data_IF_529459462079
#
_entry.id   IF_529459462079
#
_cell.length_a   1.000
_cell.length_b   1.000
_cell.length_c   1.000
_cell.angle_alpha   90.00
_cell.angle_beta   90.00
_cell.angle_gamma   90.00
#
_symmetry.space_group_name_H-M   'P 1'
#
loop_
_entity.id
_entity.type
_entity.pdbx_description
1 polymer ?
#
# COMPACT_ATOMS: atom_id res chain seq x y z
N UNK A 1 -15.52 -7.76 54.40
CA UNK A 1 -14.62 -8.43 53.75
C UNK A 1 -15.16 -8.67 52.65
N UNK A 2 -14.70 -7.84 51.33
CA UNK A 2 -14.99 -8.57 50.12
C UNK A 2 -14.30 -9.92 49.35
N UNK A 3 -14.60 -10.76 49.19
CA UNK A 3 -14.17 -11.84 48.63
C UNK A 3 -13.18 -11.69 47.15
N UNK A 4 -11.88 -12.22 47.26
CA UNK A 4 -11.12 -12.40 46.19
C UNK A 4 -11.70 -11.97 45.18
N UNK A 5 -12.59 -13.10 44.58
CA UNK A 5 -13.62 -13.46 43.14
C UNK A 5 -14.21 -12.11 42.81
N UNK A 6 -14.54 -10.95 43.81
CA UNK A 6 -15.47 -10.34 43.83
C UNK A 6 -14.36 -8.77 43.04
N UNK A 7 -13.47 -8.79 44.06
CA UNK A 7 -12.10 -8.05 43.43
C UNK A 7 -11.32 -8.34 42.02
N UNK A 8 -11.54 -9.18 41.58
CA UNK A 8 -10.82 -9.88 40.48
C UNK A 8 -12.30 -9.66 39.26
N UNK A 9 -13.23 -9.63 39.28
CA UNK A 9 -14.35 -9.03 38.75
C UNK A 9 -14.63 -7.50 38.44
N UNK A 10 -14.42 -6.78 39.46
CA UNK A 10 -14.48 -5.53 39.41
C UNK A 10 -12.86 -4.82 38.73
N UNK A 11 -11.86 -5.41 38.78
CA UNK A 11 -11.20 -4.94 38.51
C UNK A 11 -10.82 -5.46 36.87
N UNK A 12 -11.15 -6.66 36.35
CA UNK A 12 -11.68 -6.80 34.56
C UNK A 12 -12.90 -6.42 33.63
N UNK A 13 -13.98 -5.89 34.81
CA UNK A 13 -14.93 -5.03 34.89
C UNK A 13 -14.64 -3.84 33.79
N UNK A 14 -13.44 -3.08 34.88
CA UNK A 14 -13.17 -1.24 34.85
C UNK A 14 -12.20 -1.10 33.66
N UNK A 15 -11.69 -2.49 33.16
CA UNK A 15 -10.96 -2.81 31.76
C UNK A 15 -11.21 -3.17 30.28
N UNK A 16 -12.78 -3.73 30.95
CA UNK A 16 -13.63 -3.88 29.74
C UNK A 16 -13.59 -2.84 28.69
N UNK A 17 -12.83 -2.46 27.27
CA UNK A 17 -13.31 -1.99 26.24
C UNK A 17 -14.84 -2.50 26.06
N UNK A 18 -16.18 -2.40 26.15
CA UNK A 18 -17.03 -3.16 25.45
C UNK A 18 -17.34 -2.36 24.37
N UNK A 19 -16.78 -1.82 23.54
CA UNK A 19 -16.90 -1.09 22.29
C UNK A 19 -16.43 -1.08 21.42
N UNK A 20 -16.34 -1.88 20.27
CA UNK A 20 -15.39 -1.87 19.16
C UNK A 20 -15.17 -0.70 18.26
N UNK A 21 -15.67 0.16 18.14
CA UNK A 21 -15.89 1.63 17.69
C UNK A 21 -15.16 2.29 18.51
N UNK A 22 -14.56 2.19 19.73
CA UNK A 22 -13.78 3.30 20.38
C UNK A 22 -12.31 2.61 20.09
N UNK A 23 -12.16 1.61 20.14
CA UNK A 23 -10.73 1.08 19.96
C UNK A 23 -10.11 1.07 18.10
N UNK A 24 -11.10 0.86 17.46
CA UNK A 24 -10.72 1.69 15.48
C UNK A 24 -10.49 3.08 15.82
N UNK A 25 -10.07 3.57 16.83
CA UNK A 25 -9.45 5.04 16.52
C UNK A 25 -8.50 5.12 16.60
N UNK A 26 -7.37 5.51 15.27
CA UNK A 26 -6.24 5.46 14.54
C UNK A 26 -5.15 6.36 15.51
N UNK A 27 -5.94 7.57 16.06
CA UNK A 27 -5.40 8.36 17.24
C UNK A 27 -6.26 8.26 18.13
N UNK A 28 -5.73 7.75 19.42
CA UNK A 28 -6.34 7.46 20.45
C UNK A 28 -6.21 8.43 21.48
N UNK A 29 -5.18 9.59 21.00
CA UNK A 29 -4.75 10.75 21.50
C UNK A 29 -4.93 11.91 20.75
N UNK A 30 -5.96 13.30 20.99
CA UNK A 30 -5.46 14.09 20.14
C UNK A 30 -3.78 14.64 19.60
N UNK A 31 -2.84 14.90 20.95
CA UNK A 31 -1.94 15.22 20.38
C UNK A 31 -0.89 14.18 19.76
N UNK A 32 -1.04 13.15 19.31
CA UNK A 32 -0.42 12.07 18.65
C UNK A 32 -0.85 12.35 17.09
N UNK A 33 -2.35 12.52 17.23
CA UNK A 33 -2.63 13.39 15.83
C UNK A 33 -2.16 14.48 15.12
N UNK A 34 -1.94 15.31 16.04
CA UNK A 34 -1.32 16.69 15.74
C UNK A 34 -0.30 16.44 15.08
N UNK A 35 0.58 15.73 15.74
CA UNK A 35 2.24 15.60 15.33
C UNK A 35 2.32 14.67 14.43
N UNK A 36 1.58 13.40 14.17
CA UNK A 36 1.03 12.59 13.05
C UNK A 36 1.16 14.08 11.62
N UNK A 37 -0.04 14.51 11.30
CA UNK A 37 -0.50 15.60 10.18
C UNK A 37 0.65 16.04 9.94
N UNK A 38 1.34 16.80 11.37
CA UNK A 38 2.91 17.83 11.44
C UNK A 38 3.76 17.23 10.76
N UNK A 39 4.24 15.85 10.65
CA UNK A 39 4.87 15.08 10.35
C UNK A 39 4.66 14.98 9.09
N UNK A 40 3.71 14.85 8.52
CA UNK A 40 2.60 14.47 7.35
C UNK A 40 3.14 15.80 5.98
N UNK A 41 2.50 16.73 6.70
CA UNK A 41 2.52 18.47 6.29
C UNK A 41 4.17 18.69 5.98
N UNK A 42 5.14 18.21 7.05
CA UNK A 42 6.79 18.66 6.57
C UNK A 42 6.80 18.09 5.54
N UNK A 43 6.93 16.69 5.66
CA UNK A 43 7.31 15.79 4.05
C UNK A 43 6.29 16.64 3.26
N UNK A 44 5.42 16.84 2.94
CA UNK A 44 4.71 17.69 1.99
C UNK A 44 5.77 18.84 1.28
N UNK A 45 5.70 19.35 2.30
CA UNK A 45 6.59 21.02 2.43
C UNK A 45 8.23 20.14 1.18
N UNK A 46 8.79 19.37 2.32
CA UNK A 46 9.97 19.38 2.06
C UNK A 46 10.18 18.52 0.03
N UNK A 47 8.85 17.57 -0.10
CA UNK A 47 8.93 17.42 -1.30
C UNK A 47 8.38 18.57 -2.31
N UNK A 48 7.76 19.25 -1.96
CA UNK A 48 7.30 21.08 -2.70
C UNK A 48 8.52 21.46 -2.98
N UNK A 49 9.08 21.91 -1.59
CA UNK A 49 10.04 22.67 -1.88
C UNK A 49 11.65 22.02 -2.97
N UNK A 50 11.48 20.94 -3.19
CA UNK A 50 12.29 20.20 -4.09
C UNK A 50 11.58 20.05 -5.03
N UNK A 51 10.97 20.13 -5.62
CA UNK A 51 10.33 20.75 -7.25
C UNK A 51 10.18 21.85 -7.52
N UNK A 52 10.10 22.89 -6.56
CA UNK A 52 9.84 24.31 -7.00
C UNK A 52 11.08 25.05 -6.66
N UNK A 53 12.18 24.67 -6.16
CA UNK A 53 13.66 25.40 -5.73
C UNK A 53 14.70 25.53 -6.64
N UNK A 54 15.22 26.44 -6.44
CA UNK A 54 16.82 27.02 -7.17
C UNK A 54 17.71 26.47 -7.33
N UNK A 55 17.42 24.70 -7.07
CA UNK A 55 18.77 23.59 -7.91
C UNK A 55 17.98 22.44 -8.25
N UNK A 56 17.35 22.48 -9.31
CA UNK A 56 16.26 21.34 -9.80
C UNK A 56 17.71 20.52 -10.91
N UNK A 57 18.64 19.66 -10.81
CA UNK A 57 19.00 19.02 -11.33
C UNK A 57 18.41 18.18 -11.79
N UNK A 58 18.27 16.80 -12.86
CA UNK A 58 17.65 15.77 -13.34
C UNK A 58 17.85 15.02 -12.32
N UNK A 59 18.67 14.41 -11.77
CA UNK A 59 18.48 13.99 -10.53
C UNK A 59 17.52 13.73 -9.35
N UNK A 60 17.19 15.05 -9.42
CA UNK A 60 15.89 15.41 -8.43
C UNK A 60 14.23 14.78 -8.83
N UNK A 61 14.64 15.06 -10.04
CA UNK A 61 13.13 14.76 -11.31
C UNK A 61 12.82 13.03 -11.17
N UNK A 62 14.28 12.51 -11.63
CA UNK A 62 14.32 11.14 -11.71
C UNK A 62 13.74 10.26 -10.18
N UNK A 63 14.27 10.85 -9.16
CA UNK A 63 14.23 10.10 -8.12
C UNK A 63 12.59 10.30 -7.66
N UNK A 64 12.29 11.97 -8.04
CA UNK A 64 10.68 12.33 -7.31
C UNK A 64 9.84 11.32 -8.48
N UNK A 65 10.53 10.92 -9.64
CA UNK A 65 9.51 9.69 -10.65
C UNK A 65 9.50 8.67 -10.05
N UNK A 66 10.80 8.26 -9.48
CA UNK A 66 10.71 6.96 -9.13
C UNK A 66 9.73 6.34 -7.63
N UNK A 67 10.09 7.35 -6.98
CA UNK A 67 9.17 7.76 -5.52
C UNK A 67 7.92 7.61 -6.43
N UNK A 68 7.16 8.21 -6.96
CA UNK A 68 5.84 8.45 -7.16
C UNK A 68 5.53 6.94 -7.98
N UNK A 69 5.91 6.64 -8.59
CA UNK A 69 5.86 5.36 -9.40
C UNK A 69 5.48 4.61 -8.31
N UNK A 70 6.50 3.91 -7.33
CA UNK A 70 6.31 2.95 -6.58
C UNK A 70 5.82 3.10 -5.21
N UNK A 71 5.24 4.45 -5.10
CA UNK A 71 4.36 4.73 -4.10
C UNK A 71 2.51 4.47 -5.07
N UNK A 72 2.31 4.62 -5.92
CA UNK A 72 1.08 4.45 -7.04
C UNK A 72 1.39 2.38 -6.77
N UNK A 73 2.29 1.97 -7.08
CA UNK A 73 2.65 0.07 -7.01
C UNK A 73 2.58 0.09 -5.46
N UNK A 74 2.35 0.65 -4.53
CA UNK A 74 2.68 0.16 -3.06
C UNK A 74 0.79 0.33 -2.60
N UNK A 75 0.42 1.28 -2.71
CA UNK A 75 -0.81 1.30 -2.56
C UNK A 75 -2.25 -0.09 -3.38
N UNK A 76 -1.91 0.12 -5.17
CA UNK A 76 -2.30 -0.92 -5.78
C UNK A 76 -2.18 -2.40 -4.96
N UNK A 77 -0.79 -2.27 -4.47
CA UNK A 77 -0.69 -3.73 -3.65
C UNK A 77 -1.12 -3.89 -2.04
N UNK A 78 -1.66 -2.52 -1.48
CA UNK A 78 -2.35 -2.59 -0.17
C UNK A 78 -3.50 -2.61 -0.52
N UNK A 79 -4.36 -2.15 -1.58
CA UNK A 79 -5.55 -2.11 -2.08
C UNK A 79 -5.68 -3.59 -2.13
N UNK A 80 -4.80 -4.55 -2.91
CA UNK A 80 -5.03 -6.22 -3.50
C UNK A 80 -4.94 -6.52 -1.79
N UNK A 81 -4.24 -6.48 -0.77
CA UNK A 81 -3.74 -7.28 0.20
C UNK A 81 -4.82 -6.85 1.33
N UNK A 82 -5.14 -5.73 1.18
CA UNK A 82 -6.08 -5.16 2.33
C UNK A 82 -7.28 -6.02 1.86
N UNK A 83 -7.90 -5.92 0.72
CA UNK A 83 -9.24 -6.60 0.39
C UNK A 83 -9.37 -8.06 -0.21
N UNK A 84 -8.10 -8.42 -0.51
CA UNK A 84 -8.30 -9.97 -0.90
C UNK A 84 -7.34 -11.24 0.15
N UNK A 85 -6.81 -10.43 0.94
CA UNK A 85 -5.76 -10.98 1.90
C UNK A 85 -4.45 -11.73 1.25
N UNK A 86 -4.23 -11.68 -0.18
CA UNK A 86 -3.37 -12.21 -0.65
C UNK A 86 -2.43 -11.18 -0.87
N UNK A 87 -0.98 -11.85 -0.93
CA UNK A 87 0.22 -11.45 -0.85
C UNK A 87 1.03 -11.60 -2.36
N UNK A 88 0.53 -10.70 -3.19
CA UNK A 88 1.20 -10.23 -4.62
C UNK A 88 2.57 -10.04 -4.80
N UNK A 89 2.84 -11.18 -5.24
CA UNK A 89 4.67 -11.76 -5.83
C UNK A 89 4.87 -10.97 -7.23
N UNK A 90 3.52 -10.95 -8.06
CA UNK A 90 3.77 -10.61 -9.57
C UNK A 90 3.26 -9.01 -9.40
N UNK A 91 3.22 -8.24 -8.70
CA UNK A 91 2.73 -6.37 -9.16
C UNK A 91 3.64 -6.31 -9.78
N UNK A 92 5.39 -6.60 -9.58
CA UNK A 92 6.01 -5.18 -10.75
C UNK A 92 5.56 -5.82 -12.21
N UNK A 93 5.02 -7.17 -12.45
CA UNK A 93 4.99 -7.56 -14.18
C UNK A 93 4.00 -6.44 -14.10
N UNK A 94 2.34 -6.26 -13.55
CA UNK A 94 2.11 -5.37 -14.20
C UNK A 94 2.18 -3.77 -14.05
N UNK A 95 3.10 -3.78 -13.48
CA UNK A 95 3.05 -2.72 -13.58
C UNK A 95 4.49 -2.10 -14.74
N UNK A 96 5.31 -3.58 -15.24
CA UNK A 96 6.20 -3.64 -16.18
C UNK A 96 5.25 -3.50 -17.46
N UNK A 97 3.81 -3.81 -17.85
CA UNK A 97 2.98 -4.11 -18.74
C UNK A 97 2.33 -2.78 -18.99
N UNK A 98 1.92 -1.87 -17.69
CA UNK A 98 1.49 -0.61 -18.36
C UNK A 98 2.36 0.40 -17.99
N UNK A 99 3.78 0.20 -17.87
CA UNK A 99 4.82 1.27 -18.11
C UNK A 99 5.34 0.89 -19.76
N UNK A 100 5.37 -0.41 -19.78
CA UNK A 100 5.88 -0.48 -21.52
C UNK A 100 5.00 -0.24 -22.51
N UNK A 101 3.29 -0.04 -22.15
CA UNK A 101 2.41 0.01 -23.11
C UNK A 101 2.61 1.48 -23.38
N UNK A 102 2.37 2.36 -21.85
CA UNK A 102 2.93 3.45 -22.11
C UNK A 102 4.18 4.44 -22.59
N UNK A 103 5.32 3.81 -22.94
CA UNK A 103 6.18 4.07 -23.33
C UNK A 103 6.08 3.97 -25.19
N UNK A 104 5.57 2.95 -25.36
CA UNK A 104 5.37 2.41 -26.99
C UNK A 104 4.36 3.32 -27.51
N UNK A 105 3.14 3.79 -26.62
CA UNK A 105 2.14 4.70 -27.27
C UNK A 105 3.01 6.33 -27.49
N UNK A 106 3.84 6.66 -26.47
CA UNK A 106 4.29 7.84 -26.45
C UNK A 106 5.52 7.66 -27.92
N UNK A 107 6.44 6.66 -27.57
CA UNK A 107 7.41 6.65 -28.60
C UNK A 107 6.99 6.67 -29.67
N UNK A 108 6.16 5.75 -30.65
CA UNK A 108 6.34 5.44 -31.73
C UNK A 108 4.90 5.73 -32.12
N UNK A 109 3.88 6.17 -31.27
CA UNK A 109 2.56 6.32 -31.85
C UNK A 109 2.07 7.99 -31.88
N UNK A 110 2.87 8.59 -30.65
CA UNK A 110 2.62 10.14 -30.34
C UNK A 110 1.47 10.19 -29.86
N UNK A 111 0.82 9.73 -29.40
CA UNK A 111 -0.21 9.54 -28.92
C UNK A 111 -0.40 10.41 -27.83
N UNK A 112 -1.18 11.32 -27.22
CA UNK A 112 -1.25 12.09 -25.94
C UNK A 112 -1.29 11.56 -24.94
N UNK A 113 -0.57 12.13 -23.86
CA UNK A 113 -0.11 11.53 -22.62
C UNK A 113 -1.65 10.95 -22.00
N UNK A 114 -2.20 11.98 -21.82
CA UNK A 114 -3.41 11.44 -21.23
C UNK A 114 -4.35 9.58 -21.30
N UNK A 115 -4.57 10.09 -23.07
CA UNK A 115 -5.03 8.63 -23.90
C UNK A 115 -3.63 7.55 -23.37
N UNK A 116 -2.39 8.04 -23.69
CA UNK A 116 -1.77 6.55 -23.12
C UNK A 116 -1.83 5.83 -21.94
N UNK A 117 -1.69 6.68 -20.73
CA UNK A 117 -2.01 6.55 -19.45
C UNK A 117 -3.56 5.80 -19.49
N UNK A 118 -4.75 6.23 -19.96
CA UNK A 118 -5.77 5.03 -19.88
C UNK A 118 -5.41 4.43 -21.22
N UNK A 119 -4.97 3.96 -21.61
CA UNK A 119 -5.16 2.46 -22.42
C UNK A 119 -3.73 1.96 -22.04
N UNK A 120 -3.08 2.42 -20.99
CA UNK A 120 -2.06 1.48 -20.50
C UNK A 120 -2.79 0.92 -19.02
N UNK A 121 -3.32 1.40 -18.90
CA UNK A 121 -4.30 1.25 -17.46
C UNK A 121 -5.16 0.25 -18.01
N UNK A 122 -6.09 0.19 -18.89
CA UNK A 122 -6.91 -0.64 -19.44
C UNK A 122 -6.34 -1.79 -19.76
N UNK A 123 -4.94 -1.73 -20.39
CA UNK A 123 -3.95 -2.40 -21.01
C UNK A 123 -3.35 -3.73 -19.58
N UNK A 124 -2.74 -3.03 -18.40
CA UNK A 124 -2.82 -3.65 -17.36
C UNK A 124 -3.90 -4.31 -16.62
N UNK A 125 -5.06 -3.93 -16.82
CA UNK A 125 -5.99 -4.60 -15.92
C UNK A 125 -6.50 -5.30 -16.90
N UNK A 126 -6.38 -5.62 -18.06
CA UNK A 126 -6.53 -6.29 -19.12
C UNK A 126 -5.78 -7.84 -19.19
N UNK A 127 -4.09 -7.34 -18.85
CA UNK A 127 -3.66 -8.58 -18.27
C UNK A 127 -3.59 -9.23 -16.86
N UNK A 128 -4.15 -8.10 -16.02
CA UNK A 128 -4.46 -8.21 -14.54
C UNK A 128 -6.05 -8.88 -14.41
N UNK A 129 -6.89 -9.45 -15.43
CA UNK A 129 -8.11 -9.98 -15.46
C UNK A 129 -7.46 -11.34 -16.22
N UNK A 130 -6.96 -11.86 -16.51
CA UNK A 130 -6.07 -13.06 -17.49
C UNK A 130 -5.63 -13.71 -16.01
N UNK A 131 -4.40 -13.07 -15.45
CA UNK A 131 -4.06 -13.90 -14.23
C UNK A 131 -4.25 -13.90 -13.52
N UNK A 132 -5.38 -12.84 -12.84
CA UNK A 132 -6.58 -12.73 -11.70
C UNK A 132 -7.67 -14.16 -11.79
N UNK A 133 -7.55 -14.10 -12.76
CA UNK A 133 -8.64 -15.72 -13.16
C UNK A 133 -8.03 -16.63 -12.50
N UNK A 134 -7.18 -17.04 -12.45
CA UNK A 134 -6.13 -18.42 -12.31
C UNK A 134 -6.19 -18.11 -10.62
N UNK A 135 -6.00 -17.07 -10.18
CA UNK A 135 -5.36 -16.58 -8.76
C UNK A 135 -6.78 -17.47 -8.03
N UNK A 136 -7.95 -16.46 -8.03
CA UNK A 136 -9.01 -17.08 -7.47
C UNK A 136 -9.29 -18.08 -7.10
N UNK A 137 -8.15 -19.61 -8.10
CA UNK A 137 -8.54 -20.81 -7.94
C UNK A 137 -7.74 -21.76 -7.11
N UNK A 138 -6.86 -20.54 -6.22
CA UNK A 138 -5.65 -21.59 -5.36
C UNK A 138 -6.47 -20.95 -4.21
N UNK A 139 -6.68 -21.84 -3.15
CA UNK A 139 -6.56 -21.32 -1.67
C UNK A 139 -5.48 -20.65 -1.07
N UNK A 140 -5.06 -19.55 -0.85
CA UNK A 140 -3.72 -18.86 -1.07
C UNK A 140 -2.77 -18.88 0.77
N UNK A 141 -3.85 -18.84 1.55
CA UNK A 141 -3.08 -19.57 3.10
C UNK A 141 -2.16 -20.50 3.21
N UNK A 142 -2.43 -21.44 2.56
CA UNK A 142 -1.24 -22.81 2.80
C UNK A 142 -0.16 -22.45 2.05
N UNK A 143 0.07 -21.99 0.41
CA UNK A 143 0.80 -22.14 -0.15
C UNK A 143 1.90 -21.00 0.56
N UNK A 144 1.46 -19.78 1.34
CA UNK A 144 2.34 -18.65 1.83
C UNK A 144 3.02 -19.11 3.02
N UNK A 145 2.32 -19.71 3.90
CA UNK A 145 3.07 -20.13 4.92
C UNK A 145 3.70 -21.88 4.41
N UNK A 146 3.40 -22.46 3.32
CA UNK A 146 4.83 -23.48 3.01
C UNK A 146 6.14 -22.72 2.66
N UNK A 147 5.78 -21.37 1.79
CA UNK A 147 7.29 -20.40 1.38
C UNK A 147 7.92 -20.13 2.83
N UNK A 148 7.19 -19.83 3.66
CA UNK A 148 8.00 -19.02 4.74
C UNK A 148 8.37 -20.20 5.57
N UNK A 149 7.60 -21.23 6.01
CA UNK A 149 8.29 -22.35 6.92
C UNK A 149 9.54 -22.76 5.62
N UNK A 150 9.49 -23.34 4.36
CA UNK A 150 10.57 -23.60 3.82
C UNK A 150 12.18 -22.45 4.00
N UNK A 151 11.69 -21.33 4.08
CA UNK A 151 12.27 -20.11 4.10
C UNK A 151 13.13 -20.57 6.00
N UNK A 152 12.46 -20.84 6.76
CA UNK A 152 13.32 -20.93 8.18
C UNK A 152 13.73 -22.22 8.45
N UNK A 153 13.74 -22.57 7.41
CA UNK A 153 14.62 -24.29 7.29
C UNK A 153 15.98 -23.94 7.03
N UNK A 154 16.18 -23.20 5.57
CA UNK A 154 17.35 -22.98 5.16
C UNK A 154 17.94 -21.85 5.76
N UNK A 155 17.67 -21.05 6.37
CA UNK A 155 18.66 -20.47 7.45
C UNK A 155 18.41 -21.03 8.83
#
# INVERSE_FOLDING_TARGET
MRSFSEIYSDYFSSTAVYSYREDERIFRTRFMRSWFVIFLMAVAIILFASMFGMGANEYHYFIGNLILVNLIAAIGLQLLVGFTGLLSLGHAAFMGVGAYTSALLITEVGCPFILSILIAGLMAALFGLIVGIPSLRIKGFYLMVATLAFQFVIE
#
